data_IF_458155200188
#
_entry.id   IF_458155200188
#
_cell.length_a   1.000
_cell.length_b   1.000
_cell.length_c   1.000
_cell.angle_alpha   90.00
_cell.angle_beta   90.00
_cell.angle_gamma   90.00
#
_symmetry.space_group_name_H-M   'P 1'
#
loop_
_entity.id
_entity.type
_entity.pdbx_description
1 polymer ?
#
# COMPACT_ATOMS: atom_id res chain seq x y z
N UNK A 1 -55.53 16.92 35.12
CA UNK A 1 -53.84 17.39 35.62
C UNK A 1 -53.68 18.44 34.65
N UNK A 2 -53.77 20.10 34.85
CA UNK A 2 -53.56 20.86 34.19
C UNK A 2 -52.04 21.13 33.43
N UNK A 3 -51.24 21.29 32.18
CA UNK A 3 -50.09 20.75 31.97
C UNK A 3 -49.45 22.23 32.13
N UNK A 4 -48.46 22.87 33.42
CA UNK A 4 -48.41 23.62 33.10
C UNK A 4 -47.71 24.72 32.33
N UNK A 5 -48.23 26.03 31.34
CA UNK A 5 -47.37 26.27 30.25
C UNK A 5 -45.87 26.89 30.26
N UNK A 6 -45.18 27.38 31.94
CA UNK A 6 -44.25 27.54 31.67
C UNK A 6 -43.18 26.84 31.18
N UNK A 7 -43.54 25.26 31.52
CA UNK A 7 -42.54 24.05 31.41
C UNK A 7 -42.19 23.82 29.98
N UNK A 8 -43.41 24.30 29.21
CA UNK A 8 -42.94 24.01 27.54
C UNK A 8 -42.12 25.41 27.05
N UNK A 9 -42.00 26.46 27.38
CA UNK A 9 -41.98 27.44 27.26
C UNK A 9 -39.77 27.06 27.43
N UNK A 10 -39.66 27.15 28.48
CA UNK A 10 -38.15 26.34 28.71
C UNK A 10 -37.58 25.94 27.89
N UNK A 11 -38.58 24.53 27.71
CA UNK A 11 -38.13 23.32 27.02
C UNK A 11 -37.78 24.18 25.62
N UNK A 12 -38.29 24.74 25.04
CA UNK A 12 -38.32 25.55 23.35
C UNK A 12 -37.28 26.28 23.62
N UNK A 13 -37.17 27.18 24.27
CA UNK A 13 -35.75 28.11 24.75
C UNK A 13 -34.47 27.16 24.99
N UNK A 14 -34.34 25.97 25.58
CA UNK A 14 -33.44 25.18 25.37
C UNK A 14 -33.02 24.42 24.31
N UNK A 15 -33.99 23.92 23.35
CA UNK A 15 -33.78 23.69 22.44
C UNK A 15 -33.29 25.03 21.20
N UNK A 16 -34.02 26.08 21.18
CA UNK A 16 -32.86 26.35 20.32
C UNK A 16 -31.83 26.99 20.89
N UNK A 17 -31.36 26.92 21.97
CA UNK A 17 -29.59 27.79 22.61
C UNK A 17 -29.21 26.68 22.16
N UNK A 18 -29.46 25.13 22.00
CA UNK A 18 -28.60 24.16 21.65
C UNK A 18 -28.69 23.83 20.31
N UNK A 19 -29.55 24.32 19.16
CA UNK A 19 -28.80 24.24 17.65
C UNK A 19 -28.17 25.55 17.39
N UNK A 20 -28.11 26.99 18.51
CA UNK A 20 -27.22 28.12 18.34
C UNK A 20 -25.95 28.03 18.89
N UNK A 21 -25.93 26.94 19.12
CA UNK A 21 -24.76 26.43 19.98
C UNK A 21 -24.22 25.50 19.28
N UNK A 22 -24.46 24.84 17.91
CA UNK A 22 -23.48 24.14 17.04
C UNK A 22 -23.31 24.46 15.95
N UNK A 23 -23.95 26.02 16.12
CA UNK A 23 -23.30 26.56 14.63
C UNK A 23 -21.79 26.87 14.83
N UNK A 24 -21.27 27.56 15.70
CA UNK A 24 -20.03 27.75 15.67
C UNK A 24 -18.94 26.36 15.32
N UNK A 25 -19.35 25.22 16.00
CA UNK A 25 -18.70 24.05 15.79
C UNK A 25 -18.75 23.80 14.16
N UNK A 26 -19.63 23.97 13.37
CA UNK A 26 -19.85 23.81 12.04
C UNK A 26 -19.60 24.19 10.91
N UNK A 27 -19.55 26.25 11.76
CA UNK A 27 -18.34 27.05 11.01
C UNK A 27 -16.62 26.81 11.16
N UNK A 28 -16.63 26.34 11.81
CA UNK A 28 -14.98 25.46 12.18
C UNK A 28 -14.91 24.68 11.75
N UNK A 29 -15.77 23.76 11.46
CA UNK A 29 -15.37 22.57 10.41
C UNK A 29 -15.57 22.92 9.08
N UNK A 30 -16.39 23.84 8.56
CA UNK A 30 -16.63 24.47 6.88
C UNK A 30 -15.53 25.05 6.87
N UNK A 31 -14.66 26.13 7.31
CA UNK A 31 -13.73 26.37 7.13
C UNK A 31 -12.86 26.48 6.20
N UNK A 32 -12.61 26.90 4.90
CA UNK A 32 -11.71 26.83 3.85
C UNK A 32 -10.02 26.74 4.51
N UNK A 33 -9.87 27.59 5.67
CA UNK A 33 -8.31 26.76 5.47
C UNK A 33 -8.20 25.80 6.48
N UNK A 34 -8.96 24.57 6.53
CA UNK A 34 -8.35 22.91 6.76
C UNK A 34 -7.90 22.69 5.47
N UNK A 35 -8.32 23.09 4.27
CA UNK A 35 -8.50 22.23 2.59
C UNK A 35 -7.07 23.00 2.32
N UNK A 36 -6.00 23.79 3.26
CA UNK A 36 -5.02 24.82 2.49
C UNK A 36 -3.75 23.46 3.53
N UNK A 37 -4.12 22.38 4.43
CA UNK A 37 -3.34 21.62 5.14
C UNK A 37 -2.53 20.69 4.24
N UNK A 38 -1.25 20.87 4.14
CA UNK A 38 -0.28 19.96 3.46
C UNK A 38 -0.81 18.38 3.54
N UNK A 39 -2.08 18.17 2.78
CA UNK A 39 -2.53 16.84 2.13
C UNK A 39 -1.26 15.95 1.63
N UNK A 40 -1.58 14.67 2.27
CA UNK A 40 -0.43 13.62 2.46
C UNK A 40 -0.32 13.44 1.22
N UNK A 41 0.60 13.28 0.40
CA UNK A 41 1.38 12.74 -0.86
C UNK A 41 0.47 11.56 -1.02
N UNK A 42 -0.98 11.27 -1.82
CA UNK A 42 -0.96 10.13 -2.35
C UNK A 42 -0.07 8.96 -3.57
N UNK A 43 0.32 8.15 -3.13
CA UNK A 43 1.02 7.03 -4.15
C UNK A 43 0.41 6.98 -5.36
N UNK A 44 0.74 7.91 -6.26
CA UNK A 44 0.13 6.88 -7.87
C UNK A 44 -1.00 7.02 -7.81
N UNK A 45 -1.23 5.93 -8.71
CA UNK A 45 -2.67 5.25 -8.89
C UNK A 45 -3.40 4.54 -8.07
N UNK A 46 -4.85 4.45 -7.88
CA UNK A 46 -5.62 3.18 -7.08
C UNK A 46 -4.77 2.31 -7.88
N UNK A 47 -5.74 1.11 -7.05
CA UNK A 47 -5.67 -0.36 -7.53
C UNK A 47 -6.33 -0.62 -8.88
N UNK A 48 -7.28 0.07 -9.58
CA UNK A 48 -7.95 0.06 -10.69
C UNK A 48 -7.46 1.24 -11.32
N UNK A 49 -6.19 1.72 -11.29
CA UNK A 49 -5.68 2.59 -12.25
C UNK A 49 -6.35 4.23 -12.39
N UNK A 50 -7.01 4.01 -11.14
CA UNK A 50 -7.57 5.71 -11.57
C UNK A 50 -6.29 6.39 -10.67
N UNK A 51 -6.73 8.07 -11.06
CA UNK A 51 -5.87 8.53 -10.22
C UNK A 51 -7.31 9.03 -9.01
N UNK A 52 -6.33 8.93 -8.15
CA UNK A 52 -7.03 9.20 -7.01
C UNK A 52 -7.29 10.62 -5.83
N UNK A 53 -8.44 11.18 -5.86
CA UNK A 53 -8.96 12.35 -5.91
C UNK A 53 -8.51 12.78 -4.36
N UNK A 54 -8.29 14.24 -4.13
CA UNK A 54 -7.95 14.47 -2.85
C UNK A 54 -8.89 14.08 -2.12
N UNK A 55 -9.12 13.69 -0.59
CA UNK A 55 -9.80 13.39 0.12
C UNK A 55 -10.49 12.12 -0.47
N UNK A 56 -10.17 11.17 -1.22
CA UNK A 56 -10.71 9.81 -1.22
C UNK A 56 -9.56 8.78 -0.56
N UNK A 57 -9.87 8.94 0.55
CA UNK A 57 -8.92 8.04 2.00
C UNK A 57 -9.05 6.24 1.45
N UNK A 58 -9.96 6.35 0.66
CA UNK A 58 -10.38 4.29 0.10
C UNK A 58 -9.41 4.23 -0.96
N UNK A 59 -9.26 4.90 -2.07
CA UNK A 59 -8.54 5.04 -3.38
C UNK A 59 -6.84 4.89 -2.66
N UNK A 60 -6.82 6.11 -2.02
CA UNK A 60 -5.04 6.62 -1.44
C UNK A 60 -4.97 5.51 -0.32
N UNK A 61 -5.70 4.48 0.32
CA UNK A 61 -5.30 3.53 1.07
C UNK A 61 -4.61 2.10 -0.07
N UNK A 62 -5.40 2.00 -0.75
CA UNK A 62 -5.54 0.67 -2.23
C UNK A 62 -4.13 1.13 -2.79
N UNK A 63 -3.62 1.98 -2.98
CA UNK A 63 -2.43 3.04 -3.90
C UNK A 63 -1.10 2.20 -3.10
N UNK A 64 -1.59 2.48 -1.69
CA UNK A 64 -0.35 2.86 -0.47
C UNK A 64 0.13 0.97 -0.56
N UNK A 65 -1.50 0.07 -0.37
CA UNK A 65 -1.15 -0.89 -0.22
C UNK A 65 -0.70 -2.00 -1.72
N UNK A 66 -0.50 -1.35 -2.48
CA UNK A 66 -0.64 -1.49 -4.08
C UNK A 66 1.06 -1.40 -4.36
N UNK A 67 1.67 0.02 -3.22
CA UNK A 67 3.03 0.22 -3.65
C UNK A 67 3.96 -1.02 -2.38
N UNK A 68 2.96 -1.32 -1.26
CA UNK A 68 3.61 -2.28 -0.03
C UNK A 68 4.01 -3.01 -1.28
N UNK A 69 3.23 -3.78 -1.96
CA UNK A 69 2.65 -4.99 -2.52
C UNK A 69 4.29 -5.13 -3.40
N UNK A 70 4.25 -4.13 -4.01
CA UNK A 70 5.17 -3.83 -5.38
C UNK A 70 6.81 -3.55 -4.38
N UNK A 71 7.04 -3.72 -3.52
CA UNK A 71 8.41 -3.94 -2.32
C UNK A 71 8.55 -5.27 -1.96
N UNK A 72 7.63 -5.45 -1.49
CA UNK A 72 7.61 -6.96 -1.21
C UNK A 72 7.85 -8.11 -2.43
N UNK A 73 7.39 -8.10 -3.35
CA UNK A 73 7.53 -8.86 -4.14
C UNK A 73 9.00 -8.45 -4.89
N UNK A 74 9.76 -7.51 -5.07
CA UNK A 74 11.34 -6.62 -5.34
C UNK A 74 12.30 -7.35 -3.87
N UNK A 75 12.06 -7.84 -2.65
CA UNK A 75 12.42 -8.10 -2.15
C UNK A 75 12.88 -9.69 -1.93
N UNK A 76 11.59 -10.01 -2.31
CA UNK A 76 11.53 -11.85 -2.58
C UNK A 76 12.49 -12.18 -4.17
N UNK A 77 12.61 -11.27 -4.84
CA UNK A 77 13.11 -11.56 -6.10
C UNK A 77 14.48 -11.26 -5.51
N UNK A 78 14.89 -10.60 -5.12
CA UNK A 78 16.39 -10.57 -4.24
C UNK A 78 16.78 -11.52 -3.44
N UNK A 79 16.25 -11.78 -2.61
CA UNK A 79 16.60 -13.06 -1.94
C UNK A 79 16.41 -14.23 -2.77
N UNK A 80 15.70 -14.45 -3.84
CA UNK A 80 16.05 -15.70 -5.02
C UNK A 80 17.31 -15.36 -5.23
N UNK A 81 17.68 -14.18 -5.92
CA UNK A 81 18.91 -14.04 -6.46
C UNK A 81 19.90 -14.01 -5.17
N UNK A 82 19.71 -13.99 -4.39
CA UNK A 82 21.12 -13.89 -3.35
C UNK A 82 21.00 -15.48 -3.07
N UNK A 83 20.40 -16.44 -2.95
CA UNK A 83 20.36 -18.13 -3.25
C UNK A 83 21.01 -19.09 -4.35
N UNK A 84 20.43 -18.47 -5.60
CA UNK A 84 20.80 -18.68 -6.40
C UNK A 84 22.15 -18.26 -6.76
N UNK A 85 23.06 -17.47 -6.53
CA UNK A 85 24.56 -16.62 -6.29
C UNK A 85 25.28 -17.37 -5.65
N UNK A 86 24.35 -17.73 -4.10
CA UNK A 86 25.37 -18.14 -3.21
C UNK A 86 25.53 -19.82 -3.14
N UNK A 87 24.50 -20.34 -4.15
CA UNK A 87 24.82 -21.72 -4.26
C UNK A 87 25.48 -21.86 -5.71
N UNK A 88 25.82 -20.94 -6.86
CA UNK A 88 26.40 -20.93 -7.38
C UNK A 88 28.29 -20.88 -7.08
N UNK A 89 27.91 -20.06 -6.05
CA UNK A 89 29.76 -19.66 -5.36
C UNK A 89 30.09 -20.81 -4.93
N UNK A 90 29.14 -22.23 -4.13
CA UNK A 90 29.61 -22.87 -3.46
C UNK A 90 29.76 -24.07 -4.48
N UNK A 91 29.13 -24.14 -5.06
CA UNK A 91 29.22 -24.99 -6.67
C UNK A 91 31.03 -24.51 -7.40
N UNK A 92 30.85 -23.62 -7.17
CA UNK A 92 32.70 -23.26 -8.09
C UNK A 92 33.95 -23.38 -7.19
N UNK A 93 33.06 -23.44 -5.57
CA UNK A 93 33.91 -23.72 -4.66
C UNK A 93 34.33 -25.10 -4.84
N UNK A 94 33.36 -26.15 -4.83
CA UNK A 94 33.62 -27.75 -5.23
C UNK A 94 34.52 -27.99 -6.34
N UNK A 95 34.08 -27.06 -7.56
CA UNK A 95 35.25 -27.65 -8.76
C UNK A 95 36.90 -26.76 -8.99
N UNK A 96 36.57 -25.69 -7.85
CA UNK A 96 37.97 -25.44 -7.81
C UNK A 96 39.30 -26.65 -6.67
N UNK A 97 38.17 -27.23 -6.20
CA UNK A 97 38.54 -28.42 -5.10
C UNK A 97 39.03 -29.22 -5.65
N UNK A 98 38.53 -29.52 -6.55
CA UNK A 98 38.83 -30.58 -7.45
C UNK A 98 37.63 -31.62 -7.32
N UNK A 99 36.62 -31.65 -6.34
CA UNK A 99 35.57 -32.61 -6.36
C UNK A 99 33.93 -32.64 -6.93
N UNK A 100 34.17 -31.91 -8.01
CA UNK A 100 33.27 -31.53 -9.10
C UNK A 100 33.70 -31.83 -10.15
N UNK A 101 32.70 -32.28 -11.02
CA UNK A 101 32.73 -31.96 -12.58
C UNK A 101 32.38 -31.00 -13.42
N UNK A 102 32.83 -30.61 -14.31
CA UNK A 102 32.94 -29.29 -14.75
C UNK A 102 31.15 -28.96 -15.44
N UNK A 103 30.56 -30.33 -15.62
CA UNK A 103 29.13 -30.14 -15.94
C UNK A 103 28.17 -30.58 -15.60
N UNK A 104 28.63 -30.52 -13.80
CA UNK A 104 27.60 -30.27 -12.73
C UNK A 104 27.61 -28.10 -12.69
N UNK A 105 28.80 -27.71 -12.72
CA UNK A 105 28.78 -26.22 -12.93
C UNK A 105 27.88 -25.93 -13.56
N UNK A 106 28.25 -26.21 -15.31
CA UNK A 106 27.22 -25.46 -16.21
C UNK A 106 25.46 -26.00 -15.73
N UNK A 107 25.45 -26.86 -15.38
CA UNK A 107 24.39 -27.42 -15.52
C UNK A 107 23.64 -26.83 -14.19
N UNK A 108 23.95 -26.80 -13.15
CA UNK A 108 23.28 -25.53 -12.01
C UNK A 108 23.68 -24.02 -12.88
N UNK A 109 24.56 -23.41 -12.83
CA UNK A 109 24.11 -22.25 -13.91
C UNK A 109 22.94 -22.41 -14.57
N UNK A 110 22.47 -22.68 -15.31
CA UNK A 110 21.64 -23.21 -16.74
C UNK A 110 20.37 -23.60 -15.51
N UNK A 111 20.62 -24.05 -15.00
CA UNK A 111 19.18 -24.36 -14.14
C UNK A 111 18.72 -22.76 -13.36
N UNK A 112 19.74 -22.35 -12.29
CA UNK A 112 19.55 -20.95 -11.66
C UNK A 112 19.13 -20.01 -12.70
N UNK A 113 19.60 -19.33 -13.65
CA UNK A 113 19.02 -19.33 -14.44
C UNK A 113 17.38 -18.86 -14.97
N UNK A 114 17.38 -19.91 -15.51
CA UNK A 114 15.92 -20.81 -15.89
C UNK A 114 14.97 -19.77 -14.66
N UNK A 115 15.43 -20.45 -13.12
CA UNK A 115 14.62 -20.34 -12.37
C UNK A 115 14.25 -18.76 -11.99
N UNK A 116 15.68 -18.15 -11.72
CA UNK A 116 16.11 -16.74 -11.55
C UNK A 116 14.71 -16.05 -12.79
N UNK A 117 14.51 -16.38 -13.96
CA UNK A 117 14.00 -15.87 -15.10
C UNK A 117 12.78 -15.93 -15.01
N UNK A 118 12.55 -16.93 -14.10
CA UNK A 118 10.73 -17.56 -14.21
C UNK A 118 10.32 -16.89 -12.53
N UNK A 119 11.12 -16.67 -11.86
CA UNK A 119 10.77 -15.73 -10.57
C UNK A 119 10.73 -14.27 -11.01
N UNK A 120 11.43 -13.73 -12.12
CA UNK A 120 11.22 -12.33 -12.55
C UNK A 120 10.29 -12.20 -13.53
N UNK A 121 9.52 -12.77 -14.36
CA UNK A 121 8.16 -13.51 -14.99
C UNK A 121 7.03 -13.45 -14.28
N UNK A 122 7.18 -14.34 -12.52
CA UNK A 122 5.98 -14.42 -12.16
C UNK A 122 5.65 -12.82 -11.50
N UNK A 123 6.57 -12.05 -10.91
CA UNK A 123 6.78 -11.11 -10.08
C UNK A 123 6.24 -9.60 -11.03
N UNK A 124 6.86 -10.26 -12.69
CA UNK A 124 5.84 -9.25 -13.48
C UNK A 124 4.71 -9.43 -13.84
N UNK A 125 4.07 -10.36 -13.86
CA UNK A 125 2.53 -10.56 -13.86
C UNK A 125 2.34 -10.19 -12.63
N UNK A 126 2.55 -10.84 -11.82
CA UNK A 126 2.22 -10.19 -10.64
C UNK A 126 1.94 -8.40 -10.24
N UNK A 127 2.51 -8.00 -10.52
CA UNK A 127 2.63 -6.19 -11.07
C UNK A 127 1.58 -5.72 -12.16
N UNK A 128 1.45 -6.64 -12.89
CA UNK A 128 0.36 -6.42 -14.11
C UNK A 128 -1.44 -6.94 -13.48
N UNK A 129 -1.34 -7.51 -12.66
CA UNK A 129 -2.38 -8.10 -11.74
C UNK A 129 -2.87 -7.39 -11.09
N UNK A 130 -1.41 -6.55 -10.60
CA UNK A 130 -1.95 -5.19 -9.14
C UNK A 130 -1.80 -4.15 -9.66
N UNK A 131 -1.82 -3.93 -11.84
CA UNK A 131 -2.13 -2.96 -12.21
C UNK A 131 -1.17 -1.37 -11.85
N UNK A 132 0.68 -2.45 -11.47
CA UNK A 132 1.51 -1.10 -11.49
C UNK A 132 2.20 -1.02 -13.35
N UNK A 133 1.72 -1.64 -13.84
CA UNK A 133 1.91 -1.27 -15.71
C UNK A 133 1.13 -0.94 -16.59
#
# INVERSE_FOLDING_TARGET
>A
MSPRPLINKVRAARSKLSHWALVPGVVLMSNPVFAALPTMPTPGTDMKGNAVAAGDWMGSMSAWFKAGLAILGLVILAFMFFKVVGGAVTKWGEYTKGRADIADLKEYLIMGIIIVGFAILMVTYAFQVIGET
#
